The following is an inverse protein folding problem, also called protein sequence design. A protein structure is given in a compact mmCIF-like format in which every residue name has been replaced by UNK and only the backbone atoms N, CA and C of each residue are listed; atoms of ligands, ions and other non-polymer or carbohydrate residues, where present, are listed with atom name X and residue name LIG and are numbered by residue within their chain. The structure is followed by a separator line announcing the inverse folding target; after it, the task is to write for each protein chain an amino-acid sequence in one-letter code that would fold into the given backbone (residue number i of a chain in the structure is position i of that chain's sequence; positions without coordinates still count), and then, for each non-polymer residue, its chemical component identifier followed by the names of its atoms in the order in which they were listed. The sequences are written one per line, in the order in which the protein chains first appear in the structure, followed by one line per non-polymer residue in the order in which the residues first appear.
data_IF_584271027918
#
_entry.id   IF_584271027918
#
_cell.length_a   1.000
_cell.length_b   1.000
_cell.length_c   1.000
_cell.angle_alpha   90.00
_cell.angle_beta   90.00
_cell.angle_gamma   90.00
#
_symmetry.space_group_name_H-M   'P 1'
#
loop_
_entity.id
_entity.type
_entity.pdbx_description
1 polymer ?
#
# COMPACT_ATOMS: atom_id res chain seq x y z
N UNK A 1 18.71 14.33 3.30
CA UNK A 1 18.47 13.35 3.20
C UNK A 1 16.87 13.28 3.67
N UNK A 2 16.02 12.48 3.14
CA UNK A 2 15.17 11.91 3.56
C UNK A 2 15.76 10.72 4.76
N UNK A 3 14.98 10.74 5.63
CA UNK A 3 15.13 9.75 6.88
C UNK A 3 14.49 8.58 6.55
N UNK A 4 14.96 7.26 7.07
CA UNK A 4 14.03 5.88 6.77
C UNK A 4 13.35 5.73 7.29
N UNK A 5 12.37 6.84 8.58
CA UNK A 5 11.02 6.95 8.77
C UNK A 5 10.56 7.89 7.98
N UNK A 6 10.66 8.70 7.16
CA UNK A 6 9.92 9.88 6.22
C UNK A 6 9.84 9.09 5.13
N UNK A 7 10.81 7.97 4.64
CA UNK A 7 10.61 7.53 3.45
C UNK A 7 9.42 6.48 3.73
N UNK A 8 9.36 5.59 4.77
CA UNK A 8 8.28 5.01 5.16
C UNK A 8 6.94 5.43 4.80
N UNK A 9 6.99 6.50 5.82
CA UNK A 9 5.38 7.54 5.84
C UNK A 9 5.10 7.63 4.79
N UNK A 10 5.93 8.52 3.71
CA UNK A 10 5.43 8.46 2.26
C UNK A 10 4.96 7.29 1.68
N UNK A 11 5.15 6.48 1.52
CA UNK A 11 5.15 5.23 1.06
C UNK A 11 3.52 4.83 1.74
N UNK A 12 3.23 4.36 2.91
CA UNK A 12 1.91 4.32 3.75
C UNK A 12 1.42 5.66 3.01
N UNK A 13 1.75 7.25 3.05
CA UNK A 13 0.42 7.76 2.06
C UNK A 13 0.17 7.70 1.18
N UNK A 14 1.10 7.13 0.43
CA UNK A 14 0.77 6.67 -0.82
C UNK A 14 0.04 5.44 -1.13
N UNK A 15 0.01 4.60 -0.31
CA UNK A 15 -0.42 3.33 -0.03
C UNK A 15 -2.23 3.36 0.08
N UNK A 16 -2.31 4.51 1.23
CA UNK A 16 -3.88 4.83 1.65
C UNK A 16 -4.27 6.13 0.45
N UNK A 17 -3.95 6.75 -0.27
CA UNK A 17 -4.14 7.43 -1.69
C UNK A 17 -4.96 6.23 -2.75
N UNK A 18 -3.45 5.11 -2.70
CA UNK A 18 -4.73 3.72 -3.34
C UNK A 18 -5.58 3.10 -3.20
N UNK A 19 -5.40 2.90 -1.83
CA UNK A 19 -6.92 2.08 -0.97
C UNK A 19 -8.10 3.30 -0.95
N UNK A 20 -8.03 4.68 -0.81
CA UNK A 20 -8.63 5.55 -1.45
C UNK A 20 -10.04 5.43 -2.54
N UNK A 21 -8.49 5.29 -3.62
CA UNK A 21 -8.90 5.02 -5.11
C UNK A 21 -9.32 3.76 -5.75
N UNK A 22 -9.68 3.01 -4.52
CA UNK A 22 -9.39 1.96 -4.98
C UNK A 22 -11.12 1.50 -4.42
N UNK A 23 -11.20 2.20 -3.62
CA UNK A 23 -13.00 2.34 -2.97
C UNK A 23 -14.15 3.22 -3.99
N UNK A 24 -13.21 4.38 -4.18
CA UNK A 24 -14.11 4.90 -5.26
C UNK A 24 -14.68 4.32 -6.39
N UNK A 25 -13.61 3.64 -6.61
CA UNK A 25 -14.10 2.86 -8.20
C UNK A 25 -14.78 1.68 -7.66
N UNK A 26 -14.90 1.28 -6.73
CA UNK A 26 -15.34 0.30 -6.08
C UNK A 26 -17.56 1.25 -6.05
N UNK A 27 -17.35 2.12 -4.92
CA UNK A 27 -18.59 2.75 -5.07
C UNK A 27 -19.07 3.34 -6.27
N UNK A 28 -18.38 3.80 -7.70
CA UNK A 28 -18.29 3.66 -8.79
C UNK A 28 -19.47 2.50 -9.52
N UNK A 29 -18.50 1.55 -9.51
CA UNK A 29 -19.23 0.03 -9.93
C UNK A 29 -20.47 -0.17 -9.74
N UNK A 30 -20.82 0.10 -7.99
CA UNK A 30 -22.24 -0.11 -7.62
C UNK A 30 -23.62 0.57 -8.32
N UNK A 31 -23.03 1.27 -8.99
CA UNK A 31 -24.40 2.22 -9.81
C UNK A 31 -25.11 1.07 -10.83
N UNK A 32 -26.19 1.55 -10.95
CA UNK A 32 -27.48 1.10 -11.49
C UNK A 32 -27.37 0.86 -12.97
N UNK A 33 -26.96 2.07 -13.34
CA UNK A 33 -26.79 2.49 -14.65
C UNK A 33 -25.80 1.60 -15.76
N UNK A 34 -24.91 1.14 -15.16
CA UNK A 34 -24.20 0.64 -15.27
C UNK A 34 -23.88 -0.75 -16.91
N UNK A 35 -23.78 -0.93 -17.68
CA UNK A 35 -23.71 -2.17 -18.04
C UNK A 35 -22.94 -3.00 -18.05
N UNK A 36 -23.02 -4.48 -17.36
CA UNK A 36 -22.11 -5.47 -17.14
C UNK A 36 -20.65 -5.28 -17.14
N UNK A 37 -20.25 -5.00 -18.38
CA UNK A 37 -19.00 -4.83 -19.04
C UNK A 37 -18.07 -3.69 -18.34
N UNK A 38 -19.28 -2.79 -18.07
CA UNK A 38 -18.30 -1.33 -17.92
C UNK A 38 -18.33 -1.79 -16.10
N UNK A 39 -18.88 -2.08 -15.32
CA UNK A 39 -19.13 -3.01 -14.15
C UNK A 39 -17.86 -3.39 -13.87
N UNK A 40 -17.57 -4.69 -14.82
CA UNK A 40 -16.40 -5.64 -14.91
C UNK A 40 -15.01 -4.87 -14.71
N UNK A 41 -15.02 -3.73 -15.45
CA UNK A 41 -13.69 -2.96 -16.20
C UNK A 41 -13.48 -1.87 -14.77
N UNK A 42 -14.54 -1.42 -13.92
CA UNK A 42 -14.20 -0.90 -12.86
C UNK A 42 -13.93 -2.09 -11.64
N UNK A 43 -14.08 -2.95 -11.72
CA UNK A 43 -13.57 -3.73 -10.54
C UNK A 43 -12.46 -4.03 -10.48
N UNK A 44 -12.07 -4.44 -11.82
CA UNK A 44 -11.05 -4.74 -12.78
C UNK A 44 -9.61 -3.30 -12.25
N UNK A 45 -10.53 -2.48 -12.57
CA UNK A 45 -9.79 -1.38 -11.87
C UNK A 45 -9.43 -0.85 -10.49
N UNK A 46 -10.23 -1.17 -9.97
CA UNK A 46 -10.10 -1.18 -8.02
C UNK A 46 -9.82 -2.02 -7.57
N UNK A 47 -8.87 -3.57 -8.34
CA UNK A 47 -8.09 -4.81 -7.74
C UNK A 47 -6.99 -3.88 -8.28
N UNK A 48 -6.55 -3.94 -9.62
CA UNK A 48 -5.26 -2.91 -9.90
C UNK A 48 -4.80 -1.88 -8.72
N UNK A 49 -5.94 -1.15 -8.40
CA UNK A 49 -5.06 0.12 -7.52
C UNK A 49 -4.96 -0.77 -5.95
N UNK A 50 -5.54 -1.63 -5.81
CA UNK A 50 -5.08 -2.41 -4.50
C UNK A 50 -4.06 -2.92 -4.63
N UNK A 51 -3.76 -4.19 -5.90
CA UNK A 51 -2.22 -4.66 -5.98
C UNK A 51 -1.41 -3.25 -5.63
N UNK A 52 -1.91 -1.86 -6.18
CA UNK A 52 -0.41 -0.63 -6.52
C UNK A 52 -0.39 -0.16 -5.10
N UNK A 53 -1.55 -0.57 -3.96
CA UNK A 53 -1.43 0.21 -2.58
C UNK A 53 -0.83 -1.18 -1.66
N UNK A 54 -0.74 -2.10 -2.34
CA UNK A 54 -0.04 -3.32 -1.59
C UNK A 54 1.60 -3.15 -1.73
N UNK A 55 1.76 -2.77 -2.74
CA UNK A 55 3.20 -2.51 -3.53
C UNK A 55 4.15 -1.39 -2.60
N UNK A 56 3.25 -0.19 -2.48
CA UNK A 56 3.51 0.51 -1.69
C UNK A 56 3.75 0.28 -0.03
N UNK A 57 2.48 -0.69 0.02
CA UNK A 57 3.01 -1.14 1.46
C UNK A 57 4.16 -2.36 2.26
N UNK A 58 4.37 -2.76 0.81
CA UNK A 58 5.65 -4.08 1.12
C UNK A 58 7.16 -2.68 0.96
N UNK A 59 6.82 -1.49 0.18
CA UNK A 59 7.95 -0.96 0.32
C UNK A 59 8.32 0.01 1.28
N UNK A 60 6.98 0.28 1.98
CA UNK A 60 7.09 0.96 3.54
C UNK A 60 7.83 0.15 4.48
N UNK A 61 7.64 -1.60 4.33
CA UNK A 61 8.62 -2.32 5.60
C UNK A 61 9.66 -2.56 4.79
N UNK A 62 10.23 -2.39 4.19
CA UNK A 62 11.71 -2.47 3.52
C UNK A 62 12.51 -1.34 3.61
N UNK A 63 11.70 -0.39 4.36
CA UNK A 63 12.11 0.40 5.07
C UNK A 63 12.15 0.50 6.51
N UNK A 64 11.91 -0.78 7.21
CA UNK A 64 11.92 -0.80 8.22
C UNK A 64 13.41 -0.88 8.86
N UNK A 65 13.84 -0.42 9.42
CA UNK A 65 15.28 -0.67 10.15
C UNK A 65 15.48 -2.07 10.69
N UNK A 66 16.99 -2.79 9.67
CA UNK A 66 16.54 -4.40 10.29
C UNK A 66 16.49 -4.38 11.43
N UNK A 67 15.51 -4.57 12.90
CA UNK A 67 15.86 -5.14 14.04
C UNK A 67 17.05 -5.70 14.26
N UNK A 68 17.51 -4.85 14.87
CA UNK A 68 19.76 -5.20 15.32
C UNK A 68 18.88 -6.58 16.09
N UNK A 69 19.64 -7.62 15.59
CA UNK A 69 19.38 -8.89 16.06
C UNK A 69 20.08 -8.77 17.66
N UNK A 70 18.65 -9.15 18.40
CA UNK A 70 18.51 -9.27 20.09
C UNK A 70 19.63 -10.21 20.26
N UNK A 71 20.79 -10.25 20.24
CA UNK A 71 21.34 -10.92 20.41
C UNK A 71 22.84 -11.05 19.72
N UNK A 72 23.84 -10.04 20.14
CA UNK A 72 25.07 -10.02 21.04
C UNK A 72 25.21 -9.51 22.16
N UNK A 73 24.95 -10.26 22.99
CA UNK A 73 25.33 -10.79 24.39
C UNK A 73 26.80 -9.89 24.65
N UNK A 74 27.00 -9.05 25.32
CA UNK A 74 28.29 -8.78 26.13
C UNK A 74 29.34 -9.94 25.74
N UNK A 75 30.51 -9.70 25.42
CA UNK A 75 31.80 -9.94 25.67
C UNK A 75 32.47 -8.72 26.50
N UNK A 76 33.02 -9.58 27.87
CA UNK A 76 33.51 -8.48 28.55
C UNK A 76 34.92 -8.84 28.16
N UNK A 77 35.83 -7.74 28.09
CA UNK A 77 37.34 -7.83 28.72
C UNK A 77 38.15 -7.46 26.92
#
# INVERSE_FOLDING_TARGET
MLTAEMARQSCLASAARWRGQAEQVREHAERSDLLPRQREALLAEAEACGRQADWWVQGADDHLPAAAPAGLATLPQ
#
